data_IF_510468073826
#
_entry.id   IF_510468073826
#
_cell.length_a   1.000
_cell.length_b   1.000
_cell.length_c   1.000
_cell.angle_alpha   90.00
_cell.angle_beta   90.00
_cell.angle_gamma   90.00
#
_symmetry.space_group_name_H-M   'P 1'
#
loop_
_entity.id
_entity.type
_entity.pdbx_description
1 polymer ?
#
# COMPACT_ATOMS: atom_id res chain seq x y z
N UNK A 1 -4.72 19.86 -1.07
CA UNK A 1 -3.54 19.88 0.06
C UNK A 1 -4.07 20.42 1.09
N UNK A 2 -4.97 19.34 2.13
CA UNK A 2 -5.06 19.83 3.43
C UNK A 2 -5.22 17.80 4.53
N UNK A 3 -4.14 17.64 4.71
CA UNK A 3 -3.98 16.86 5.71
C UNK A 3 -2.86 17.84 6.70
N UNK A 4 -3.31 18.93 7.32
CA UNK A 4 -3.10 19.32 8.43
C UNK A 4 -2.83 18.11 9.30
N UNK A 5 -1.32 18.12 10.07
CA UNK A 5 -1.26 17.11 11.16
C UNK A 5 -2.58 16.79 11.91
N UNK A 6 -3.24 15.71 11.77
CA UNK A 6 -4.02 15.46 12.65
C UNK A 6 -3.82 14.13 13.31
N UNK A 7 -3.02 14.62 14.40
CA UNK A 7 -2.54 13.37 15.40
C UNK A 7 -1.97 12.38 14.90
N UNK A 8 -0.65 12.42 14.84
CA UNK A 8 0.56 11.66 14.78
C UNK A 8 0.33 11.02 15.95
N UNK A 9 -0.06 9.64 16.44
CA UNK A 9 -0.45 8.73 17.24
C UNK A 9 0.96 9.32 18.08
N UNK A 10 0.39 8.74 19.26
CA UNK A 10 2.29 8.83 20.30
C UNK A 10 3.14 8.11 19.76
N UNK A 11 2.71 6.97 19.72
CA UNK A 11 3.52 5.65 18.87
C UNK A 11 3.85 6.10 17.18
N UNK A 12 3.45 6.76 16.95
CA UNK A 12 4.08 6.86 15.34
C UNK A 12 5.42 7.91 15.80
N UNK A 13 5.12 9.18 16.25
CA UNK A 13 5.65 9.85 16.87
C UNK A 13 7.17 9.33 17.69
N UNK A 14 6.74 7.81 18.20
CA UNK A 14 7.51 7.30 19.06
C UNK A 14 9.03 7.02 18.07
N UNK A 15 8.32 6.00 17.18
CA UNK A 15 8.99 5.32 15.95
C UNK A 15 9.72 5.91 15.25
N UNK A 16 9.48 7.44 14.86
CA UNK A 16 10.23 8.13 14.06
C UNK A 16 10.94 8.46 15.10
N UNK A 17 11.18 8.89 16.68
CA UNK A 17 12.47 9.27 17.02
C UNK A 17 13.18 7.68 17.23
N UNK A 18 12.80 6.48 17.57
CA UNK A 18 13.62 5.47 17.56
C UNK A 18 14.23 5.11 15.99
N UNK A 19 13.62 5.79 14.92
CA UNK A 19 14.03 5.65 13.49
C UNK A 19 15.36 5.93 13.19
N UNK A 20 15.09 7.48 13.99
CA UNK A 20 16.20 8.49 14.08
C UNK A 20 17.47 8.29 14.66
N UNK A 21 17.43 7.67 15.73
CA UNK A 21 18.04 7.09 16.81
C UNK A 21 18.55 6.25 16.58
N UNK A 22 18.26 4.63 15.85
CA UNK A 22 18.60 3.61 15.78
C UNK A 22 18.58 3.20 13.77
N UNK A 23 18.27 3.70 13.19
CA UNK A 23 17.86 3.59 11.94
C UNK A 23 16.75 2.77 11.78
N UNK A 24 16.14 2.32 12.48
CA UNK A 24 15.03 1.33 12.62
C UNK A 24 13.49 1.82 13.66
N UNK A 25 12.96 1.30 13.71
CA UNK A 25 11.75 1.45 14.57
C UNK A 25 11.14 0.18 14.77
N UNK A 26 10.60 -0.46 16.09
CA UNK A 26 10.37 -1.54 16.03
C UNK A 26 8.78 -1.25 16.65
N UNK A 27 7.89 -2.40 16.31
CA UNK A 27 6.52 -1.80 16.35
C UNK A 27 6.31 -3.20 17.62
N UNK A 28 6.76 -2.47 19.11
CA UNK A 28 6.79 -3.39 19.69
C UNK A 28 5.47 -4.03 20.50
N UNK A 29 4.81 -5.17 20.22
CA UNK A 29 4.51 -6.20 20.55
C UNK A 29 2.17 -5.61 20.94
N UNK A 30 2.28 -4.25 20.03
CA UNK A 30 0.83 -4.06 19.63
C UNK A 30 0.71 -5.91 18.97
N UNK A 31 -0.54 -6.22 18.86
CA UNK A 31 -1.63 -7.34 18.51
C UNK A 31 -1.86 -6.70 16.84
N UNK A 32 -1.53 -5.90 16.55
CA UNK A 32 -2.21 -4.98 15.80
C UNK A 32 -1.46 -4.09 14.96
N UNK A 33 -0.13 -4.47 14.88
CA UNK A 33 0.62 -3.57 14.38
C UNK A 33 0.30 -3.76 12.76
N UNK A 34 0.19 -2.86 12.10
CA UNK A 34 -0.99 -3.16 11.06
C UNK A 34 0.27 -2.49 9.66
N UNK A 35 -0.35 -2.77 8.32
CA UNK A 35 0.37 -2.46 7.29
C UNK A 35 0.09 -0.85 7.06
N UNK A 36 -1.02 -0.11 7.44
CA UNK A 36 -1.87 0.81 7.52
C UNK A 36 -0.43 1.61 8.63
N UNK A 37 0.01 1.45 9.28
CA UNK A 37 1.31 1.66 10.12
C UNK A 37 2.58 2.10 9.23
N UNK A 38 3.25 1.15 8.50
CA UNK A 38 3.91 1.29 7.35
C UNK A 38 3.95 2.65 6.34
N UNK A 39 2.18 2.52 5.76
CA UNK A 39 2.12 3.84 4.85
C UNK A 39 2.13 4.93 5.95
N UNK A 40 1.48 4.95 7.06
CA UNK A 40 1.75 6.29 8.11
C UNK A 40 3.15 6.63 8.07
N UNK A 41 4.14 6.09 8.53
CA UNK A 41 5.57 6.19 8.21
C UNK A 41 5.98 6.43 7.51
N UNK A 42 5.75 5.81 6.44
CA UNK A 42 6.38 6.15 4.67
C UNK A 42 6.02 7.92 4.52
N UNK A 43 4.50 8.23 4.47
CA UNK A 43 3.81 9.60 4.85
C UNK A 43 4.71 10.48 5.44
N UNK A 44 5.11 10.18 6.64
CA UNK A 44 5.70 11.13 7.13
C UNK A 44 6.91 11.09 7.02
N UNK A 45 7.54 9.84 6.57
CA UNK A 45 9.32 10.37 5.93
C UNK A 45 9.34 10.94 4.87
N UNK A 46 8.65 11.02 3.74
CA UNK A 46 7.95 12.28 2.82
C UNK A 46 7.96 13.48 2.96
N UNK A 47 7.20 13.57 3.46
CA UNK A 47 6.26 14.71 4.54
C UNK A 47 7.51 16.11 4.79
N UNK A 48 8.18 14.93 5.46
CA UNK A 48 9.36 15.99 6.39
C UNK A 48 10.96 15.53 5.51
N UNK A 49 10.99 14.76 4.66
CA UNK A 49 11.82 14.57 3.86
C UNK A 49 12.97 13.71 4.29
N UNK A 50 12.79 12.87 5.12
CA UNK A 50 13.59 11.70 5.74
C UNK A 50 13.04 10.54 4.63
N UNK A 51 14.36 10.54 3.55
CA UNK A 51 14.33 9.63 2.26
C UNK A 51 14.44 8.50 3.21
N UNK A 52 15.32 7.83 4.07
CA UNK A 52 15.71 6.95 4.17
C UNK A 52 14.20 5.96 5.32
N UNK A 53 13.71 6.66 6.18
CA UNK A 53 12.60 6.19 6.68
C UNK A 53 11.17 6.17 5.92
N UNK A 54 10.96 6.75 4.85
CA UNK A 54 10.28 6.64 3.56
C UNK A 54 10.57 5.09 2.70
N UNK A 55 11.77 4.86 2.86
CA UNK A 55 12.44 3.58 2.34
C UNK A 55 12.29 2.32 3.17
N UNK A 56 12.59 2.67 4.20
CA UNK A 56 12.11 1.81 5.23
C UNK A 56 11.03 1.04 5.48
N UNK A 57 9.66 2.30 5.66
CA UNK A 57 8.77 1.78 5.68
C UNK A 57 8.30 1.24 4.63
N UNK A 58 7.89 1.41 3.54
CA UNK A 58 7.95 1.07 1.90
C UNK A 58 8.89 -0.50 2.52
N UNK A 59 9.56 -0.97 2.37
CA UNK A 59 10.09 -2.14 2.74
C UNK A 59 9.57 -2.58 3.57
N UNK A 60 9.09 -2.60 4.60
CA UNK A 60 8.33 -3.23 5.95
C UNK A 60 6.65 -3.42 5.47
N UNK A 61 6.28 -2.39 4.72
CA UNK A 61 5.01 -2.62 4.19
C UNK A 61 4.93 -3.83 2.94
N UNK A 62 6.15 -3.76 1.69
CA UNK A 62 6.36 -5.10 1.17
C UNK A 62 6.47 -6.25 1.54
N UNK A 63 6.97 -6.64 3.11
CA UNK A 63 7.03 -7.76 3.60
C UNK A 63 5.79 -7.66 3.97
N UNK A 64 5.30 -6.71 5.04
CA UNK A 64 3.94 -7.39 5.50
C UNK A 64 3.17 -7.51 4.48
N UNK A 65 2.59 -7.13 3.46
CA UNK A 65 1.63 -7.18 2.32
C UNK A 65 2.30 -9.21 1.33
N UNK A 66 2.95 -9.06 1.15
CA UNK A 66 3.67 -10.04 0.72
C UNK A 66 3.27 -11.52 2.12
N UNK A 67 3.59 -11.19 2.66
CA UNK A 67 2.75 -12.44 4.00
C UNK A 67 0.97 -11.80 4.18
N UNK A 68 0.48 -11.06 3.75
CA UNK A 68 -1.20 -11.42 3.77
C UNK A 68 -1.81 -12.01 2.81
N UNK A 69 -2.97 -13.59 3.85
CA UNK A 69 -3.65 -14.20 3.31
C UNK A 69 -4.40 -13.75 2.24
N UNK A 70 -5.30 -13.00 2.44
CA UNK A 70 -6.44 -12.45 2.52
C UNK A 70 -6.53 -11.07 1.77
N UNK A 71 -7.45 -11.01 0.50
CA UNK A 71 -7.81 -9.48 0.04
C UNK A 71 -8.28 -8.77 1.13
N UNK A 72 -9.16 -9.42 1.67
CA UNK A 72 -9.74 -8.23 3.07
C UNK A 72 -8.89 -7.58 3.62
N UNK A 73 -7.77 -8.25 3.78
CA UNK A 73 -6.67 -7.24 5.04
C UNK A 73 -6.37 -5.90 4.20
N UNK A 74 -6.29 -5.98 2.70
CA UNK A 74 -5.71 -5.34 1.50
C UNK A 74 -6.74 -4.14 1.11
N UNK A 75 -7.64 -4.96 0.52
CA UNK A 75 -8.90 -3.77 0.29
C UNK A 75 -8.72 -2.25 0.90
N UNK A 76 -9.35 -2.32 2.07
CA UNK A 76 -9.40 -1.05 3.12
C UNK A 76 -8.48 -0.13 2.55
N UNK A 77 -6.77 -0.81 2.40
CA UNK A 77 -5.66 -0.05 2.57
C UNK A 77 -5.56 0.77 1.46
N UNK A 78 -6.21 0.28 0.07
CA UNK A 78 -5.71 1.04 -1.10
C UNK A 78 -6.15 2.37 -1.50
N UNK A 79 -6.77 2.97 -0.80
CA UNK A 79 -7.96 4.54 -0.91
C UNK A 79 -6.68 5.45 0.39
N UNK A 80 -5.79 4.67 1.25
CA UNK A 80 -5.12 5.08 2.11
C UNK A 80 -3.83 4.95 1.42
N UNK A 81 -3.33 3.87 0.84
CA UNK A 81 -1.96 4.25 -0.18
C UNK A 81 -1.95 5.14 -1.22
N UNK A 82 -3.39 5.67 -1.76
CA UNK A 82 -3.24 6.14 -3.04
C UNK A 82 -3.47 7.63 -2.27
N UNK A 83 -4.04 8.09 -1.27
CA UNK A 83 -3.75 9.37 -0.63
C UNK A 83 -2.77 9.91 0.36
N UNK A 84 -1.93 8.82 0.67
CA UNK A 84 -0.90 9.14 1.71
C UNK A 84 0.42 9.15 0.79
N UNK A 85 0.50 8.64 -0.50
CA UNK A 85 1.85 8.10 -1.27
C UNK A 85 1.44 9.61 -2.89
N UNK A 86 2.16 10.53 -2.34
CA UNK A 86 2.39 11.58 -3.98
C UNK A 86 2.43 11.01 -5.24
N UNK A 87 1.89 11.20 -6.36
CA UNK A 87 2.23 10.71 -7.82
C UNK A 87 3.96 10.31 -8.07
N UNK A 88 4.77 10.88 -7.54
CA UNK A 88 6.52 10.80 -7.73
C UNK A 88 6.90 9.54 -6.90
N UNK A 89 5.64 8.71 -5.91
CA UNK A 89 6.27 7.90 -5.05
C UNK A 89 5.28 6.84 -5.55
N UNK A 90 5.70 5.93 -6.12
CA UNK A 90 4.96 4.21 -6.91
C UNK A 90 5.64 3.24 -5.42
N UNK A 91 6.30 3.60 -5.31
CA UNK A 91 6.44 2.62 -4.26
C UNK A 91 5.86 1.46 -3.24
N UNK A 92 4.82 2.07 -2.51
CA UNK A 92 3.66 1.54 -2.44
C UNK A 92 2.37 1.02 -3.39
N UNK A 93 2.37 1.97 -3.72
CA UNK A 93 1.18 1.78 -5.17
C UNK A 93 1.48 0.58 -5.96
N UNK A 94 2.45 0.20 -6.25
CA UNK A 94 3.22 -1.06 -7.04
C UNK A 94 2.88 -2.41 -6.02
N UNK A 95 3.16 -1.99 -5.16
CA UNK A 95 2.80 -3.04 -3.82
C UNK A 95 1.65 -3.93 -4.41
N UNK A 96 0.67 -2.46 -3.88
CA UNK A 96 -1.07 -3.29 -3.67
C UNK A 96 -1.61 -3.64 -5.14
N UNK A 97 -0.97 -3.56 -6.15
CA UNK A 97 -1.19 -3.75 -7.65
C UNK A 97 -0.60 -4.97 -7.54
N UNK A 98 0.89 -5.06 -7.26
CA UNK A 98 1.30 -6.50 -7.98
C UNK A 98 -0.11 -7.45 -6.77
N UNK A 99 0.00 -7.11 -5.39
CA UNK A 99 -0.82 -7.61 -4.64
C UNK A 99 -1.95 -8.53 -4.96
N UNK A 100 -3.04 -7.63 -6.08
CA UNK A 100 -4.52 -7.66 -6.49
C UNK A 100 -4.28 -8.27 -7.93
N UNK A 101 -2.85 -8.11 -8.47
CA UNK A 101 -2.69 -9.09 -8.95
C UNK A 101 -2.65 -10.69 -9.09
N UNK A 102 -2.26 -11.17 -7.80
CA UNK A 102 -1.86 -12.35 -8.23
C UNK A 102 -3.05 -12.91 -7.87
N UNK A 103 -2.63 -14.33 -8.79
CA UNK A 103 -4.17 -15.64 -8.71
C UNK A 103 -4.55 -16.07 -7.48
N UNK A 104 -2.92 -16.80 -6.77
CA UNK A 104 -3.16 -17.38 -5.54
C UNK A 104 -3.58 -17.05 -4.35
N UNK A 105 -3.68 -15.52 -4.06
CA UNK A 105 -4.21 -15.21 -2.88
C UNK A 105 -5.89 -14.95 -3.07
N UNK A 106 -6.65 -16.16 -3.14
CA UNK A 106 -7.63 -15.88 -2.99
C UNK A 106 -8.73 -14.47 -3.54
N UNK A 107 -8.88 -14.69 -4.85
CA UNK A 107 -9.71 -14.63 -5.65
C UNK A 107 -11.30 -14.46 -4.76
N UNK A 108 -11.49 -13.47 -4.18
CA UNK A 108 -13.18 -13.67 -3.67
C UNK A 108 -14.08 -13.25 -4.54
N UNK A 109 -15.35 -13.75 -4.11
CA UNK A 109 -16.11 -13.67 -5.39
C UNK A 109 -16.35 -11.84 -5.46
N UNK A 110 -15.88 -11.45 -4.39
CA UNK A 110 -16.12 -9.32 -4.02
C UNK A 110 -15.87 -9.01 -5.30
N UNK A 111 -14.14 -9.29 -5.44
CA UNK A 111 -13.61 -8.74 -6.78
C UNK A 111 -14.24 -8.64 -7.70
N UNK A 112 -15.50 -9.83 -8.15
CA UNK A 112 -15.79 -10.41 -9.38
C UNK A 112 -17.10 -9.52 -9.54
N UNK A 113 -17.23 -8.27 -8.55
CA UNK A 113 -18.75 -7.97 -8.76
C UNK A 113 -18.40 -6.44 -9.20
N UNK A 114 -19.41 -6.64 -9.86
CA UNK A 114 -18.88 -4.97 -10.61
C UNK A 114 -19.06 -4.07 -9.61
N UNK A 115 -20.32 -3.90 -8.63
CA UNK A 115 -20.34 -2.65 -7.74
C UNK A 115 -18.87 -2.76 -7.34
N UNK A 116 -17.85 -3.65 -6.64
CA UNK A 116 -16.89 -2.85 -5.71
C UNK A 116 -16.15 -2.74 -6.93
N UNK A 117 -16.22 -2.91 -8.10
CA UNK A 117 -15.28 -1.66 -8.99
C UNK A 117 -15.92 -0.69 -9.17
N UNK A 118 -16.97 0.50 -9.35
CA UNK A 118 -17.77 0.93 -9.34
C UNK A 118 -17.13 1.47 -7.83
N UNK A 119 -17.48 1.38 -7.15
CA UNK A 119 -17.31 1.70 -5.43
C UNK A 119 -16.07 2.38 -5.43
N UNK A 120 -14.71 1.56 -5.71
CA UNK A 120 -13.52 1.53 -6.10
C UNK A 120 -12.98 2.67 -7.10
N UNK A 121 -13.66 2.63 -8.12
CA UNK A 121 -13.62 3.79 -9.19
C UNK A 121 -14.12 5.10 -8.77
N UNK A 122 -15.21 5.37 -7.64
CA UNK A 122 -15.49 6.25 -7.23
C UNK A 122 -14.86 6.87 -6.34
N UNK A 123 -13.84 5.90 -5.18
CA UNK A 123 -13.06 6.43 -4.46
C UNK A 123 -11.58 6.62 -4.10
N UNK A 124 -11.30 6.00 -5.27
CA UNK A 124 -9.75 5.45 -5.73
C UNK A 124 -9.52 5.49 -7.13
N UNK A 125 -9.96 6.15 -8.07
CA UNK A 125 -9.70 6.31 -9.83
C UNK A 125 -8.27 5.93 -10.24
N UNK A 126 -7.50 6.57 -9.41
CA UNK A 126 -5.89 6.16 -9.77
C UNK A 126 -5.61 4.74 -10.03
N UNK A 127 -6.28 3.77 -8.58
CA UNK A 127 -5.75 2.79 -8.50
C UNK A 127 -6.23 1.79 -9.60
N UNK A 128 -7.95 2.06 -10.22
CA UNK A 128 -8.37 1.39 -11.02
C UNK A 128 -7.54 1.47 -12.35
N UNK A 129 -7.04 3.02 -12.82
CA UNK A 129 -5.78 3.02 -13.72
C UNK A 129 -5.12 2.05 -13.88
N UNK A 130 -4.35 2.05 -12.65
CA UNK A 130 -2.76 1.31 -12.43
C UNK A 130 -2.87 0.12 -12.78
N UNK A 131 -4.24 -0.47 -12.01
CA UNK A 131 -4.49 -1.62 -12.06
C UNK A 131 -5.09 -2.29 -13.27
N UNK A 132 -5.77 -1.81 -14.27
CA UNK A 132 -5.72 -2.29 -15.70
C UNK A 132 -4.22 -1.92 -16.40
N UNK A 133 -3.89 -0.81 -16.60
CA UNK A 133 -2.39 -0.58 -17.24
C UNK A 133 -1.30 -1.86 -16.41
N UNK A 134 -1.44 -2.46 -15.52
CA UNK A 134 -0.57 -3.59 -15.34
C UNK A 134 -0.66 -4.51 -16.15
N UNK A 135 -2.28 -5.07 -16.54
CA UNK A 135 -2.67 -6.00 -17.25
C UNK A 135 -2.39 -5.77 -18.61
N UNK A 136 -1.68 -4.58 -19.18
CA UNK A 136 -1.54 -3.95 -20.81
C UNK A 136 -0.18 -4.25 -21.07
N UNK A 137 1.00 -4.31 -19.95
CA UNK A 137 1.97 -4.44 -19.85
C UNK A 137 2.42 -5.99 -20.20
N UNK A 138 1.33 -7.29 -20.30
CA UNK A 138 1.37 -8.30 -20.45
C UNK A 138 2.15 -8.77 -22.06
N UNK A 139 2.95 -9.79 -22.08
CA UNK A 139 3.17 -10.37 -23.56
C UNK A 139 1.77 -11.45 -23.75
N UNK A 140 1.38 -11.00 -24.66
CA UNK A 140 0.45 -11.52 -25.40
C UNK A 140 0.81 -13.45 -25.19
N UNK A 141 -0.36 -14.43 -24.18
CA UNK A 141 0.24 -15.47 -24.77
C UNK A 141 0.11 -16.49 -26.24
N UNK A 142 1.22 -17.02 -25.97
CA UNK A 142 2.27 -17.20 -27.20
C UNK A 142 0.47 -17.82 -28.10
N UNK A 143 0.51 -17.58 -28.78
CA UNK A 143 -0.76 -18.22 -30.08
C UNK A 143 -0.39 -19.62 -30.67
N UNK A 144 -0.58 -20.29 -29.77
CA UNK A 144 -0.83 -21.71 -30.59
C UNK A 144 -1.90 -21.51 -31.55
N UNK A 145 -1.39 -21.78 -32.77
CA UNK A 145 -1.87 -21.91 -34.43
C UNK A 145 -2.10 -23.42 -34.16
N UNK A 146 -3.41 -24.06 -33.76
CA UNK A 146 -4.18 -25.58 -34.22
C UNK A 146 -4.23 -25.20 -35.51
#
# INVERSE_FOLDING_TARGET
>A
MHWAVQESSVDHVKWLIDFLYMGTYHMEFSKDSTLADHIYMFALGDMYSIEPLAQYAAEQFRIGISHAQKLEDVLPLIPQVYNSTPEHRQELREQVVKFMRCPVRGKKKAIESREWYDDMAEQCPDFIKDLLFSYSGWPDPPQVFW
#
